data_IF_833353247613
#
_entry.id   IF_833353247613
#
_cell.length_a   1.000
_cell.length_b   1.000
_cell.length_c   1.000
_cell.angle_alpha   90.00
_cell.angle_beta   90.00
_cell.angle_gamma   90.00
#
_symmetry.space_group_name_H-M   'P 1'
#
loop_
_entity.id
_entity.type
_entity.pdbx_description
1 polymer ?
#
# COMPACT_ATOMS: atom_id res chain seq x y z
N UNK A 1 -1.44 18.62 3.19
CA UNK A 1 -0.35 18.79 1.77
C UNK A 1 0.76 18.59 1.48
N UNK A 2 1.86 19.38 3.16
CA UNK A 2 3.05 19.21 3.25
C UNK A 2 3.78 17.99 3.53
N UNK A 3 3.22 17.18 4.13
CA UNK A 3 3.75 15.37 4.42
C UNK A 3 3.69 14.63 2.90
N UNK A 4 2.72 15.47 2.24
CA UNK A 4 2.21 14.22 0.92
C UNK A 4 3.19 14.85 -0.03
N UNK A 5 4.21 15.75 -0.17
CA UNK A 5 5.06 16.65 -0.70
C UNK A 5 6.19 16.07 -0.37
N UNK A 6 6.12 15.99 0.91
CA UNK A 6 7.72 15.48 1.68
C UNK A 6 7.83 14.44 1.35
N UNK A 7 6.65 13.28 1.37
CA UNK A 7 6.68 11.60 0.87
C UNK A 7 6.87 11.67 -0.34
N UNK A 8 6.33 12.15 -1.38
CA UNK A 8 7.12 12.20 -2.72
C UNK A 8 8.11 12.46 -3.16
N UNK A 9 8.97 13.59 -2.80
CA UNK A 9 10.42 13.33 -2.72
C UNK A 9 11.56 11.91 -2.26
N UNK A 10 10.80 10.81 -1.02
CA UNK A 10 10.97 10.03 -1.19
C UNK A 10 10.74 9.14 -2.12
N UNK A 11 9.54 9.01 -2.34
CA UNK A 11 8.57 7.87 -3.24
C UNK A 11 9.68 7.82 -4.02
N UNK A 12 9.86 9.16 -4.86
CA UNK A 12 10.66 9.51 -6.68
C UNK A 12 12.13 8.66 -6.78
N UNK A 13 12.53 8.43 -5.31
CA UNK A 13 13.66 7.61 -4.92
C UNK A 13 13.90 6.38 -5.66
N UNK A 14 12.49 5.62 -5.24
CA UNK A 14 12.47 4.34 -5.07
C UNK A 14 11.20 3.60 -6.09
N UNK A 15 10.30 4.14 -6.22
CA UNK A 15 9.01 4.49 -7.42
C UNK A 15 9.00 5.07 -8.38
N UNK A 16 8.51 4.31 -9.36
CA UNK A 16 7.98 4.91 -10.84
C UNK A 16 6.97 5.77 -10.93
N UNK A 17 7.28 6.89 -11.40
CA UNK A 17 6.32 7.49 -12.20
C UNK A 17 5.07 6.30 -13.39
N UNK A 18 4.16 5.77 -12.86
CA UNK A 18 4.07 4.84 -13.64
C UNK A 18 2.80 5.97 -14.72
N UNK A 19 2.55 4.79 -15.88
CA UNK A 19 1.64 5.37 -16.69
C UNK A 19 0.13 5.54 -16.55
N UNK A 20 -0.19 6.60 -16.67
CA UNK A 20 -1.74 6.75 -17.00
C UNK A 20 -2.20 6.32 -18.24
N UNK A 21 -3.29 5.50 -18.53
CA UNK A 21 -3.25 4.41 -19.96
C UNK A 21 -5.01 4.45 -20.15
N UNK A 22 -5.21 5.72 -21.00
CA UNK A 22 -6.86 5.35 -21.60
C UNK A 22 -6.89 3.84 -21.95
N UNK A 23 -8.44 3.27 -21.33
CA UNK A 23 -8.40 1.98 -21.64
C UNK A 23 -9.45 2.19 -22.80
N UNK A 24 -9.38 1.41 -23.93
CA UNK A 24 -10.23 1.38 -25.20
C UNK A 24 -11.51 0.91 -25.16
N UNK A 25 -12.53 2.74 -25.06
CA UNK A 25 -13.63 2.44 -25.00
C UNK A 25 -15.14 1.83 -25.27
N UNK A 26 -14.33 0.84 -26.54
CA UNK A 26 -15.22 -0.68 -26.94
C UNK A 26 -14.89 -1.47 -25.83
N UNK A 27 -14.04 -1.72 -25.37
CA UNK A 27 -13.75 -2.34 -23.66
C UNK A 27 -14.38 -1.90 -22.33
N UNK A 28 -14.33 -0.49 -22.01
CA UNK A 28 -14.76 -0.15 -21.30
C UNK A 28 -16.39 0.16 -21.11
N UNK A 29 -17.01 0.50 -22.01
CA UNK A 29 -18.51 0.40 -22.77
C UNK A 29 -19.45 -0.46 -21.85
N UNK A 30 -18.46 -1.86 -21.89
CA UNK A 30 -20.02 -2.33 -21.04
C UNK A 30 -19.82 -2.49 -19.68
N UNK A 31 -18.88 -1.74 -19.04
CA UNK A 31 -18.91 -1.32 -17.37
C UNK A 31 -19.42 0.03 -16.77
N UNK A 32 -19.20 0.96 -17.79
CA UNK A 32 -18.35 2.44 -17.60
C UNK A 32 -19.43 3.26 -18.58
N UNK A 33 -20.11 2.22 -19.36
CA UNK A 33 -20.66 3.09 -20.69
C UNK A 33 -20.26 4.17 -21.36
N UNK A 34 -20.71 5.52 -21.17
CA UNK A 34 -19.83 6.75 -22.45
C UNK A 34 -18.74 6.77 -21.54
N UNK A 35 -18.19 7.10 -20.33
CA UNK A 35 -17.27 7.73 -19.22
C UNK A 35 -16.21 6.89 -20.13
N UNK A 36 -14.85 7.99 -20.42
CA UNK A 36 -13.24 7.69 -20.26
C UNK A 36 -13.23 6.91 -18.59
N UNK A 37 -12.52 5.46 -19.17
CA UNK A 37 -12.19 5.19 -17.89
C UNK A 37 -10.43 5.21 -18.18
N UNK A 38 -9.57 5.10 -17.36
CA UNK A 38 -8.02 5.44 -17.73
C UNK A 38 -7.35 4.51 -16.64
N UNK A 39 -6.08 3.69 -16.55
CA UNK A 39 -5.41 2.86 -15.86
C UNK A 39 -4.29 3.24 -15.12
N UNK A 40 -4.27 4.10 -14.11
CA UNK A 40 -2.59 4.31 -13.58
C UNK A 40 -2.34 2.66 -13.60
N UNK A 41 -1.30 2.57 -14.28
CA UNK A 41 -0.26 1.19 -14.40
C UNK A 41 0.44 0.54 -13.04
N UNK A 42 0.04 1.09 -11.58
CA UNK A 42 0.83 0.38 -10.17
C UNK A 42 1.64 -0.93 -10.16
N UNK A 43 0.54 -1.74 -11.04
CA UNK A 43 1.41 -2.93 -11.49
C UNK A 43 2.56 -3.14 -12.07
N UNK A 44 3.23 -2.06 -12.73
CA UNK A 44 4.20 -1.73 -13.58
C UNK A 44 5.72 -1.17 -12.27
N UNK A 45 5.43 -0.77 -10.90
CA UNK A 45 6.44 -1.16 -10.13
C UNK A 45 7.39 -1.58 -10.07
N UNK A 46 8.59 -1.71 -9.56
CA UNK A 46 9.75 -2.40 -9.20
C UNK A 46 9.49 -4.19 -8.31
N UNK A 47 8.74 -3.96 -7.70
CA UNK A 47 7.49 -4.79 -6.88
C UNK A 47 6.28 -5.33 -7.68
N UNK A 48 5.97 -5.04 -8.68
CA UNK A 48 4.77 -4.58 -8.90
C UNK A 48 3.23 -4.83 -8.73
N UNK A 49 3.75 -3.56 -7.74
CA UNK A 49 2.58 -2.98 -7.05
C UNK A 49 2.79 -1.39 -6.11
N UNK A 50 1.78 -0.64 -6.25
CA UNK A 50 1.76 0.62 -5.60
C UNK A 50 2.38 0.50 -3.98
N UNK A 51 2.50 -0.60 -3.23
CA UNK A 51 2.69 -0.95 -1.84
C UNK A 51 4.13 -0.14 -1.86
N UNK A 52 5.24 -0.18 -2.71
CA UNK A 52 6.70 0.66 -2.83
C UNK A 52 6.37 2.02 -2.06
N UNK A 53 5.36 2.77 -2.74
CA UNK A 53 5.45 4.11 -2.67
C UNK A 53 5.46 4.67 -0.95
N UNK A 54 3.87 3.82 -0.44
CA UNK A 54 3.76 3.91 1.21
C UNK A 54 5.56 3.22 1.90
N UNK A 55 5.69 2.73 1.68
CA UNK A 55 7.00 1.89 2.41
C UNK A 55 7.89 2.91 2.42
N UNK A 56 8.40 3.16 1.11
CA UNK A 56 9.65 4.63 0.42
C UNK A 56 9.08 5.51 1.56
N UNK A 57 7.87 6.10 1.59
CA UNK A 57 7.66 7.14 2.63
C UNK A 57 7.79 6.62 3.82
N UNK A 58 7.50 5.58 4.71
CA UNK A 58 7.73 5.60 5.55
C UNK A 58 9.55 5.50 6.10
N UNK A 59 9.95 4.80 5.12
CA UNK A 59 11.34 4.54 4.97
C UNK A 59 12.13 6.17 5.29
N UNK A 60 11.83 6.46 4.24
CA UNK A 60 12.54 8.08 4.01
C UNK A 60 12.16 9.11 5.57
N UNK A 61 11.34 8.44 6.24
CA UNK A 61 11.04 9.58 6.88
C UNK A 61 11.74 9.12 8.32
N UNK A 62 12.18 7.69 8.40
CA UNK A 62 13.01 7.37 9.58
C UNK A 62 14.57 8.49 9.93
N UNK A 63 14.50 8.34 11.16
CA UNK A 63 16.11 9.22 11.25
C UNK A 63 16.99 8.53 11.21
N UNK A 64 17.90 9.40 11.14
CA UNK A 64 19.63 9.17 10.37
C UNK A 64 19.76 7.57 11.42
N UNK A 65 19.70 6.45 10.73
CA UNK A 65 20.79 5.22 11.79
C UNK A 65 19.75 4.75 11.91
N UNK A 66 18.44 5.10 11.91
CA UNK A 66 17.30 4.33 12.42
C UNK A 66 16.90 2.62 12.07
N UNK A 67 16.96 3.09 10.47
CA UNK A 67 16.76 2.14 9.20
C UNK A 67 17.82 1.20 9.10
N UNK A 68 19.23 1.49 9.73
CA UNK A 68 20.23 0.42 9.92
C UNK A 68 19.90 -0.59 11.12
N UNK A 69 19.33 -0.19 12.17
CA UNK A 69 18.66 -1.68 12.83
C UNK A 69 17.78 -2.39 12.36
N UNK A 70 17.97 -2.35 11.70
CA UNK A 70 16.52 -2.78 10.46
C UNK A 70 15.70 -2.71 9.98
N UNK A 71 14.48 -3.19 8.82
CA UNK A 71 13.16 -3.05 8.87
C UNK A 71 12.49 -4.25 9.05
N UNK A 72 11.11 -4.34 9.57
CA UNK A 72 10.25 -5.65 9.74
C UNK A 72 9.02 -5.26 9.52
N UNK A 73 8.25 -6.36 9.01
CA UNK A 73 7.17 -6.84 8.44
C UNK A 73 6.51 -8.02 8.91
N UNK A 74 5.31 -7.63 9.25
CA UNK A 74 3.97 -8.56 9.70
C UNK A 74 3.30 -9.05 8.14
N UNK A 75 3.74 -9.72 7.42
CA UNK A 75 3.10 -9.90 5.99
C UNK A 75 3.84 -10.94 5.00
N UNK A 76 3.26 -11.80 4.41
CA UNK A 76 3.94 -12.22 2.95
C UNK A 76 3.67 -11.66 1.65
N UNK A 77 2.39 -10.60 2.09
CA UNK A 77 2.18 -9.70 0.36
C UNK A 77 3.22 -8.53 -0.19
N UNK A 78 2.52 -7.94 -0.46
CA UNK A 78 3.15 -6.69 -1.51
C UNK A 78 3.81 -5.45 -0.37
N UNK A 79 3.14 -6.07 0.36
CA UNK A 79 4.09 -4.36 1.65
C UNK A 79 4.92 -5.39 2.17
N UNK A 80 5.19 -6.46 2.27
CA UNK A 80 6.35 -7.25 2.91
C UNK A 80 7.52 -7.09 1.96
N UNK A 81 7.35 -7.90 0.40
CA UNK A 81 8.03 -7.29 -0.46
C UNK A 81 8.88 -5.90 -0.91
N UNK A 82 7.65 -4.96 -0.50
CA UNK A 82 8.00 -3.42 -0.84
C UNK A 82 9.10 -3.16 0.29
N UNK A 83 8.93 -3.59 1.78
CA UNK A 83 9.86 -3.77 2.58
C UNK A 83 11.32 -3.75 2.39
N UNK A 84 11.28 -5.39 2.16
CA UNK A 84 12.06 -6.12 1.52
C UNK A 84 13.22 -5.40 -0.02
N UNK A 85 12.37 -5.09 -0.18
CA UNK A 85 13.05 -4.20 -1.60
C UNK A 85 14.33 -3.38 -1.14
N UNK A 86 13.41 -2.25 -0.47
CA UNK A 86 13.97 -1.49 -0.31
C UNK A 86 15.08 -1.37 0.86
N UNK A 87 14.67 -2.25 1.85
CA UNK A 87 15.82 -2.64 2.52
C UNK A 87 17.13 -3.34 1.85
N UNK A 88 17.20 -3.97 0.73
CA UNK A 88 18.03 -4.44 0.34
C UNK A 88 18.70 -3.39 -0.69
N UNK A 89 18.02 -2.27 -1.08
CA UNK A 89 18.28 -1.32 -1.90
C UNK A 89 19.73 -0.44 -1.00
N UNK A 90 19.22 0.05 0.71
CA UNK A 90 19.91 0.91 1.52
C UNK A 90 20.80 -0.20 2.27
N UNK A 91 20.69 -1.84 2.01
CA UNK A 91 21.89 -2.75 2.61
C UNK A 91 21.54 -2.84 3.75
N UNK A 92 20.77 -2.58 4.53
CA UNK A 92 20.06 -2.64 5.40
C UNK A 92 19.47 -4.35 6.31
N UNK A 93 19.62 -5.04 6.99
CA UNK A 93 18.26 -6.00 7.52
C UNK A 93 16.99 -5.89 7.32
N UNK A 94 16.28 -6.91 6.96
CA UNK A 94 14.92 -7.30 6.51
C UNK A 94 14.29 -8.19 7.29
N UNK A 95 13.77 -8.06 8.15
CA UNK A 95 12.65 -9.45 8.71
C UNK A 95 11.43 -9.42 8.10
N UNK A 96 11.09 -10.57 7.75
CA UNK A 96 9.60 -10.79 7.45
C UNK A 96 9.30 -11.81 8.37
N UNK A 97 7.36 -11.36 9.18
CA UNK A 97 6.70 -12.60 9.65
C UNK A 97 5.73 -12.68 8.77
N UNK A 98 5.51 -14.49 8.99
CA UNK A 98 4.55 -15.05 7.74
C UNK A 98 3.75 -15.79 8.99
N UNK A 99 2.66 -15.88 8.50
CA UNK A 99 1.72 -17.03 9.02
C UNK A 99 2.24 -18.54 8.72
N UNK A 100 1.99 -19.73 9.39
CA UNK A 100 2.76 -21.06 9.36
C UNK A 100 1.95 -21.31 7.75
N UNK A 101 1.23 -20.98 7.80
CA UNK A 101 -0.34 -21.28 6.29
C UNK A 101 0.72 -20.74 4.98
N UNK A 102 1.31 -19.55 5.10
CA UNK A 102 2.15 -18.71 4.41
C UNK A 102 1.58 -19.73 2.69
N UNK A 103 1.67 -19.28 1.62
CA UNK A 103 1.54 -19.77 0.43
C UNK A 103 3.28 -19.28 -0.10
N UNK A 104 4.13 -20.74 0.06
CA UNK A 104 5.42 -21.02 -0.43
C UNK A 104 6.18 -19.73 -1.93
N UNK A 105 5.21 -19.35 -2.72
CA UNK A 105 5.52 -18.62 -3.48
C UNK A 105 5.72 -17.17 -3.01
N UNK A 106 4.71 -16.86 -2.01
CA UNK A 106 5.08 -15.49 -0.61
C UNK A 106 6.15 -15.23 -0.41
N UNK A 107 6.39 -16.66 0.49
CA UNK A 107 7.74 -16.71 1.14
C UNK A 107 8.94 -16.93 0.02
N UNK A 108 9.15 -17.60 -0.27
CA UNK A 108 10.26 -17.31 -1.49
C UNK A 108 10.54 -15.66 -2.26
N UNK A 109 9.06 -15.28 -2.42
CA UNK A 109 9.27 -14.05 -2.87
C UNK A 109 10.25 -13.04 -2.10
N UNK A 110 9.85 -12.97 -1.29
CA UNK A 110 10.65 -12.09 0.51
C UNK A 110 12.14 -12.82 0.16
N UNK A 111 12.17 -13.77 0.57
CA UNK A 111 13.60 -14.28 0.72
C UNK A 111 14.41 -13.99 -1.31
N UNK A 112 13.91 -13.79 -1.72
CA UNK A 112 14.86 -13.47 -2.93
C UNK A 112 15.09 -11.82 -3.47
N UNK A 113 13.98 -11.38 -2.59
CA UNK A 113 14.53 -10.01 -1.96
C UNK A 113 15.72 -9.81 -0.84
N UNK A 114 15.95 -10.57 -0.31
CA UNK A 114 17.01 -11.06 1.07
C UNK A 114 16.10 -10.57 2.00
N UNK A 115 15.01 -10.96 2.49
CA UNK A 115 14.77 -10.57 3.80
C UNK A 115 15.16 -12.44 4.27
N UNK A 116 15.17 -11.74 5.39
CA UNK A 116 15.18 -13.02 6.17
C UNK A 116 13.38 -13.85 7.01
N UNK A 117 12.85 -14.57 6.49
CA UNK A 117 11.41 -14.57 6.58
C UNK A 117 11.56 -16.15 8.29
N UNK A 118 10.49 -15.58 9.08
CA UNK A 118 10.08 -16.38 10.00
C UNK A 118 9.16 -16.95 10.32
N UNK A 119 8.41 -18.12 10.17
CA UNK A 119 7.22 -18.54 10.21
C UNK A 119 6.67 -18.43 11.72
N UNK A 120 5.94 -18.03 12.21
CA UNK A 120 4.91 -18.10 12.88
C UNK A 120 3.57 -18.80 13.09
N UNK A 121 3.11 -18.77 14.27
CA UNK A 121 1.91 -18.86 14.13
C UNK A 121 1.11 -17.96 13.86
N UNK A 122 -0.57 -17.73 13.41
CA UNK A 122 -1.50 -17.02 13.12
C UNK A 122 -1.47 -16.21 14.28
N UNK A 123 -1.48 -16.19 15.33
CA UNK A 123 -1.90 -15.58 16.75
C UNK A 123 -0.42 -14.39 16.60
N UNK A 124 0.50 -15.34 17.06
CA UNK A 124 1.64 -14.75 16.94
C UNK A 124 1.48 -13.79 15.99
N UNK A 125 1.59 -13.84 14.86
CA UNK A 125 1.56 -12.84 13.37
C UNK A 125 0.48 -12.08 13.22
N UNK A 126 -0.36 -11.91 14.06
CA UNK A 126 -1.26 -10.65 14.26
C UNK A 126 -1.09 -10.50 15.54
N UNK A 127 -0.84 -10.76 16.40
CA UNK A 127 0.01 -9.79 17.51
C UNK A 127 0.67 -8.99 17.33
N UNK A 128 2.16 -9.45 16.57
CA UNK A 128 3.20 -8.33 15.88
C UNK A 128 2.54 -7.68 14.86
N UNK A 129 1.31 -7.73 14.00
CA UNK A 129 0.84 -6.77 13.83
C UNK A 129 0.19 -5.74 14.32
N UNK A 130 -0.84 -6.01 15.21
CA UNK A 130 -1.22 -4.82 16.12
C UNK A 130 -0.10 -4.16 16.78
N UNK A 131 0.74 -5.05 17.69
CA UNK A 131 1.61 -4.35 18.23
C UNK A 131 2.83 -3.29 18.01
N UNK A 132 2.92 -3.80 16.36
CA UNK A 132 4.35 -3.58 15.96
C UNK A 132 5.43 -4.07 16.11
N UNK A 133 5.70 -4.71 16.73
CA UNK A 133 6.88 -5.32 17.35
C UNK A 133 6.45 -7.17 17.56
N UNK A 134 7.78 -7.95 17.39
CA UNK A 134 8.18 -9.39 17.83
C UNK A 134 9.37 -9.69 19.01
N UNK A 135 8.85 -10.40 19.70
CA UNK A 135 9.95 -10.87 20.61
C UNK A 135 11.11 -11.06 19.91
N UNK A 136 12.55 -11.02 20.45
CA UNK A 136 13.76 -10.66 19.72
C UNK A 136 14.28 -10.75 17.95
N UNK A 137 13.23 -9.61 17.54
CA UNK A 137 13.18 -9.20 16.59
C UNK A 137 13.48 -7.55 16.94
N UNK A 138 14.93 -7.08 16.28
CA UNK A 138 14.95 -5.72 16.00
C UNK A 138 14.82 -4.82 14.99
N UNK A 139 14.68 -3.88 15.01
CA UNK A 139 14.05 -2.61 13.77
C UNK A 139 13.27 -2.20 13.87
N UNK A 140 12.77 -1.66 12.91
CA UNK A 140 11.94 -0.31 12.51
C UNK A 140 10.81 -1.00 12.02
N UNK A 141 9.72 -1.40 12.57
CA UNK A 141 8.24 -2.13 12.06
C UNK A 141 7.40 -0.87 10.98
N UNK A 142 7.34 -1.34 9.65
CA UNK A 142 6.64 -0.91 8.93
C UNK A 142 4.91 -1.45 8.72
N UNK A 143 4.36 -0.15 9.40
CA UNK A 143 2.94 -0.81 9.12
C UNK A 143 2.65 -1.21 7.53
N UNK A 144 0.87 -1.65 7.42
CA UNK A 144 0.59 -1.70 5.69
C UNK A 144 -0.16 -0.49 5.11
N UNK A 145 -1.30 -0.13 6.24
CA UNK A 145 -1.66 1.15 6.06
C UNK A 145 -2.46 1.89 7.09
N UNK A 146 -2.59 1.48 8.27
CA UNK A 146 -2.34 2.51 9.27
C UNK A 146 -1.29 2.90 10.03
N UNK A 147 -0.97 3.98 8.85
CA UNK A 147 0.71 5.08 9.38
C UNK A 147 0.11 6.01 8.15
N UNK A 148 0.59 7.97 8.70
CA UNK A 148 0.53 9.21 8.00
C UNK A 148 1.64 8.70 6.97
N UNK A 149 2.70 7.98 7.06
CA UNK A 149 3.81 8.28 6.41
C UNK A 149 3.38 6.86 4.90
N UNK A 150 2.87 6.52 5.16
CA UNK A 150 2.39 5.23 4.01
C UNK A 150 1.05 6.07 3.66
N UNK A 151 0.05 6.33 4.17
CA UNK A 151 -1.02 7.30 3.51
C UNK A 151 -0.65 8.47 2.66
N UNK A 152 0.74 8.66 2.88
CA UNK A 152 1.08 10.27 2.47
C UNK A 152 1.97 9.81 1.29
N UNK A 153 2.61 8.46 1.13
CA UNK A 153 3.15 7.57 -0.12
C UNK A 153 2.19 7.54 -0.93
N UNK A 154 1.47 6.79 -0.99
CA UNK A 154 0.20 6.34 -1.77
C UNK A 154 -0.57 7.71 -2.14
N UNK A 155 -1.04 8.53 -1.26
CA UNK A 155 -1.20 10.30 -1.88
C UNK A 155 -0.75 10.47 -2.99
N UNK A 156 0.70 10.08 -3.38
CA UNK A 156 1.61 10.23 -4.74
C UNK A 156 0.62 10.01 -5.81
N UNK A 157 -0.11 8.78 -5.83
CA UNK A 157 -0.35 8.04 -6.93
C UNK A 157 -1.51 9.22 -7.49
N UNK A 158 -2.62 10.19 -6.20
CA UNK A 158 -3.21 10.72 -6.98
C UNK A 158 -3.04 12.49 -7.38
N UNK A 159 -1.24 12.68 -6.57
CA UNK A 159 -0.67 13.73 -7.24
C UNK A 159 -0.68 13.47 -8.95
N UNK A 160 0.54 12.78 -9.34
CA UNK A 160 0.35 12.27 -10.36
C UNK A 160 -0.93 11.92 -11.15
N UNK A 161 -1.93 11.50 -10.94
CA UNK A 161 -3.14 11.35 -11.56
C UNK A 161 -3.75 12.87 -12.05
N UNK A 162 -3.47 13.45 -11.12
CA UNK A 162 -4.15 15.12 -11.53
C UNK A 162 -3.41 15.86 -12.33
N UNK A 163 -1.85 15.61 -12.19
CA UNK A 163 -1.10 16.45 -12.85
C UNK A 163 -1.50 15.79 -14.24
N UNK A 164 -1.99 14.83 -14.98
CA UNK A 164 -2.05 14.22 -16.40
C UNK A 164 -3.63 14.03 -17.04
N UNK A 165 -4.30 14.47 -15.40
CA UNK A 165 -5.62 14.45 -15.92
C UNK A 165 -6.19 15.21 -15.16
N UNK A 166 -6.02 16.35 -15.05
CA UNK A 166 -6.82 17.48 -14.19
C UNK A 166 -8.39 17.37 -14.30
N UNK A 167 -9.05 17.62 -15.11
CA UNK A 167 -10.40 17.10 -15.06
C UNK A 167 -11.01 15.52 -14.96
N UNK A 168 -10.15 14.99 -14.12
CA UNK A 168 -10.82 13.69 -13.72
C UNK A 168 -12.02 14.15 -12.84
N UNK A 169 -13.30 13.30 -13.01
CA UNK A 169 -14.49 13.57 -12.49
C UNK A 169 -14.73 12.27 -10.78
N UNK A 170 -13.35 10.96 -10.94
CA UNK A 170 -13.92 10.34 -10.23
C UNK A 170 -12.25 8.88 -10.18
N UNK A 171 -11.60 8.86 -9.12
CA UNK A 171 -10.69 7.78 -8.76
C UNK A 171 -11.34 7.27 -7.75
N UNK A 172 -11.09 5.64 -8.51
CA UNK A 172 -11.60 4.08 -7.85
C UNK A 172 -10.38 4.03 -7.87
N UNK A 173 -10.49 3.45 -6.01
CA UNK A 173 -9.12 2.54 -5.93
C UNK A 173 -10.00 1.04 -5.33
N UNK A 174 -9.00 0.04 -4.93
CA UNK A 174 -9.73 -0.83 -4.17
C UNK A 174 -9.31 -0.41 -2.64
N UNK A 175 -9.79 -0.95 -1.91
CA UNK A 175 -9.84 -0.97 -0.24
C UNK A 175 -9.54 -2.44 0.39
N UNK A 176 -9.05 -2.20 1.57
CA UNK A 176 -8.53 -3.12 2.36
C UNK A 176 -8.21 -2.34 3.47
N UNK A 177 -7.46 -2.28 3.82
CA UNK A 177 -6.91 -1.46 5.12
C UNK A 177 -7.11 0.19 4.91
N UNK A 178 -7.76 0.64 3.95
CA UNK A 178 -7.64 2.10 3.66
C UNK A 178 -6.30 2.55 3.69
N UNK A 179 -5.11 2.35 3.32
CA UNK A 179 -3.99 3.47 3.70
C UNK A 179 -3.86 3.77 2.23
N UNK A 180 -4.04 3.59 0.98
CA UNK A 180 -4.11 4.05 -0.35
C UNK A 180 -5.95 4.87 -0.44
N UNK A 181 -6.76 4.42 -0.10
CA UNK A 181 -7.85 5.34 -0.79
C UNK A 181 -7.91 6.91 0.53
N UNK A 182 -7.38 6.37 1.70
CA UNK A 182 -7.09 7.87 2.50
C UNK A 182 -6.57 8.42 1.92
N UNK A 183 -5.41 7.89 1.79
CA UNK A 183 -4.17 9.31 0.88
C UNK A 183 -4.63 9.60 -0.44
N UNK A 184 -4.86 8.87 -1.36
CA UNK A 184 -5.58 9.44 -2.54
C UNK A 184 -6.83 10.79 -2.09
N UNK A 185 -8.12 10.45 -0.87
CA UNK A 185 -8.50 10.79 -0.45
C UNK A 185 -8.36 12.77 -0.26
N UNK A 186 -7.13 12.27 1.03
CA UNK A 186 -6.69 13.45 1.54
C UNK A 186 -6.03 14.85 0.32
N UNK A 187 -5.59 13.92 -0.92
CA UNK A 187 -4.74 15.00 -1.79
C UNK A 187 -5.80 15.20 -2.79
N UNK A 188 -7.28 14.74 -3.13
CA UNK A 188 -7.66 15.04 -3.75
C UNK A 188 -9.02 15.93 -3.66
N UNK A 189 -8.64 15.62 -1.89
CA UNK A 189 -10.01 16.95 -0.96
C UNK A 189 -9.13 18.15 -1.25
N UNK A 190 -8.10 18.49 -1.45
CA UNK A 190 -6.87 19.48 -1.20
C UNK A 190 -7.02 20.21 -2.50
N UNK A 191 -6.44 19.81 -3.37
CA UNK A 191 -6.60 19.76 -4.92
C UNK A 191 -7.58 19.90 -5.88
N UNK A 192 -8.48 18.80 -5.56
CA UNK A 192 -9.74 18.66 -6.45
C UNK A 192 -11.31 18.44 -6.02
N UNK A 193 -11.59 19.08 -5.39
CA UNK A 193 -12.33 18.69 -4.19
C UNK A 193 -13.72 18.38 -4.85
N UNK A 194 -13.93 18.51 -6.50
CA UNK A 194 -14.63 18.26 -7.08
C UNK A 194 -14.93 16.66 -7.51
N UNK A 195 -13.48 16.06 -7.72
CA UNK A 195 -13.13 14.57 -7.93
C UNK A 195 -13.93 14.26 -6.65
N UNK A 196 -14.48 13.02 -7.38
CA UNK A 196 -15.23 11.77 -6.77
C UNK A 196 -13.97 10.44 -6.11
N UNK A 197 -13.81 10.47 -4.75
CA UNK A 197 -12.79 9.17 -4.12
C UNK A 197 -14.05 8.25 -4.12
N UNK A 198 -13.65 6.74 -4.63
CA UNK A 198 -14.63 5.72 -4.82
C UNK A 198 -13.50 4.43 -4.26
N UNK A 199 -14.13 4.19 -3.05
CA UNK A 199 -13.56 3.11 -2.36
C UNK A 199 -14.17 1.87 -3.18
N UNK A 200 -13.27 0.60 -4.01
CA UNK A 200 -14.03 -0.65 -4.09
C UNK A 200 -13.50 -1.89 -3.22
N UNK A 201 -14.60 -2.81 -2.97
CA UNK A 201 -14.61 -4.16 -2.35
C UNK A 201 -14.66 -5.24 -2.86
N UNK A 202 -14.60 -6.05 -2.54
CA UNK A 202 -15.12 -7.25 -2.82
C UNK A 202 -16.54 -7.88 -2.19
N UNK A 203 -17.68 -8.59 -2.42
CA UNK A 203 -18.30 -9.22 -1.79
C UNK A 203 -18.22 -9.69 -0.47
N UNK A 204 -17.15 -10.75 -0.77
CA UNK A 204 -16.79 -11.79 0.44
C UNK A 204 -15.55 -11.00 1.05
N UNK A 205 -15.41 -9.90 0.78
CA UNK A 205 -14.66 -9.15 2.16
C UNK A 205 -14.73 -7.66 2.22
N UNK A 206 -15.90 -6.91 2.91
CA UNK A 206 -16.03 -5.52 2.54
C UNK A 206 -15.84 -4.91 4.08
N UNK A 207 -14.52 -4.51 5.05
CA UNK A 207 -14.85 -4.35 5.96
C UNK A 207 -15.34 -2.74 6.05
N UNK A 208 -15.11 -1.66 4.78
CA UNK A 208 -15.48 -0.30 4.96
C UNK A 208 -16.82 -0.25 4.96
N UNK A 209 -17.60 -0.86 4.07
CA UNK A 209 -18.69 -1.02 4.00
C UNK A 209 -19.37 -1.53 5.48
N UNK A 210 -18.57 -2.28 6.48
CA UNK A 210 -19.44 -2.50 7.42
C UNK A 210 -18.95 -1.60 8.65
N UNK A 211 -18.19 -0.99 8.42
CA UNK A 211 -17.56 -0.17 9.18
C UNK A 211 -17.90 0.89 9.34
N UNK A 212 -18.68 1.71 7.78
CA UNK A 212 -19.65 2.69 8.08
C UNK A 212 -20.86 2.54 8.20
N UNK A 213 -21.58 1.33 8.35
CA UNK A 213 -22.45 1.54 8.66
C UNK A 213 -22.61 0.94 10.13
N UNK A 214 -21.94 0.93 10.95
CA UNK A 214 -21.73 0.48 12.38
C UNK A 214 -20.85 1.85 12.85
N UNK A 215 -20.37 2.58 12.09
CA UNK A 215 -20.31 4.06 12.35
C UNK A 215 -18.61 4.03 13.37
N UNK A 216 -17.97 2.73 13.08
CA UNK A 216 -16.74 2.29 13.80
C UNK A 216 -15.81 1.12 13.32
N UNK A 217 -14.65 1.02 13.36
CA UNK A 217 -14.02 0.03 12.83
C UNK A 217 -15.09 -1.70 13.23
N UNK A 218 -15.11 -2.35 12.66
CA UNK A 218 -15.76 -3.69 12.79
C UNK A 218 -14.89 -4.41 12.23
N UNK A 219 -14.89 -6.16 13.24
CA UNK A 219 -14.29 -7.43 12.36
C UNK A 219 -15.27 -7.93 11.79
N UNK A 220 -14.82 -8.53 10.38
CA UNK A 220 -15.83 -9.19 9.38
C UNK A 220 -15.26 -10.86 9.46
N UNK A 221 -15.98 -11.92 8.98
CA UNK A 221 -16.12 -12.98 8.47
C UNK A 221 -15.03 -12.69 6.99
N UNK A 222 -14.31 -13.26 6.71
CA UNK A 222 -13.73 -13.12 5.42
C UNK A 222 -13.79 -14.63 4.24
N UNK A 223 -14.59 -14.45 3.24
CA UNK A 223 -15.10 -15.77 2.69
C UNK A 223 -14.07 -15.81 1.88
N UNK A 224 -13.12 -16.93 1.36
CA UNK A 224 -12.08 -16.95 0.16
C UNK A 224 -13.17 -17.21 -0.98
N UNK A 225 -12.69 -16.31 -1.96
CA UNK A 225 -13.35 -16.08 -3.34
C UNK A 225 -12.23 -17.23 -4.15
#
# INVERSE_FOLDING_TARGET
MAEIEAARRQVALHAWRTPLVRLDPMRSRAFAGDADVYLKLENLQPIGAFKIRGAAAVVGALAPGEAARGLVKASAGNMAQAVAHLARELGVPCTVLVPEFAPETKVVANERLGARVIRVTYEEWWEAFQKRCFPGVEGTFVHAFDDPQVMAGNATIALEVLEELPDVDAIVTPWGGGGLTCGVAVAVRELRPHCRVVAAEVESAAPYEAAVAAGRPVEIDITPS
#
